data_IF_155488628408
#
_entry.id   IF_155488628408
#
_cell.length_a   1.000
_cell.length_b   1.000
_cell.length_c   1.000
_cell.angle_alpha   90.00
_cell.angle_beta   90.00
_cell.angle_gamma   90.00
#
_symmetry.space_group_name_H-M   'P 1'
#
loop_
_entity.id
_entity.type
_entity.pdbx_description
1 polymer ?
#
# COMPACT_ATOMS: atom_id res chain seq x y z
N UNK A 1 34.26 -3.75 -8.37
CA UNK A 1 34.25 -3.58 -9.84
C UNK A 1 33.18 -4.67 -10.12
N UNK A 2 32.41 -4.71 -10.76
CA UNK A 2 31.31 -6.03 -11.54
C UNK A 2 30.75 -4.88 -12.32
N UNK A 3 31.05 -4.58 -13.62
CA UNK A 3 29.98 -4.13 -14.48
C UNK A 3 29.21 -5.33 -14.90
N UNK A 4 27.64 -5.68 -14.78
CA UNK A 4 26.50 -6.28 -15.31
C UNK A 4 26.00 -5.32 -15.95
N UNK A 5 26.48 -5.25 -16.92
CA UNK A 5 25.86 -4.46 -18.19
C UNK A 5 23.81 -5.14 -18.34
N UNK A 6 23.08 -4.39 -17.67
CA UNK A 6 22.25 -4.65 -17.17
C UNK A 6 21.23 -3.71 -17.77
N UNK A 7 20.60 -3.41 -19.03
CA UNK A 7 19.83 -2.71 -19.87
C UNK A 7 18.53 -2.00 -18.32
N UNK A 8 18.35 -2.76 -17.57
CA UNK A 8 17.51 -2.25 -16.28
C UNK A 8 18.42 -1.18 -15.47
N UNK A 9 17.73 -0.21 -15.11
CA UNK A 9 18.61 1.17 -14.58
C UNK A 9 17.69 0.54 -13.17
N UNK A 10 18.82 0.77 -11.98
CA UNK A 10 18.00 0.73 -10.57
C UNK A 10 16.81 1.97 -10.29
N UNK A 11 15.57 1.52 -9.48
CA UNK A 11 15.02 3.11 -9.08
C UNK A 11 15.92 4.12 -8.53
N UNK A 12 15.97 4.63 -8.34
CA UNK A 12 16.01 5.70 -6.92
C UNK A 12 15.88 5.97 -5.62
N UNK A 13 16.84 5.88 -5.10
CA UNK A 13 16.88 5.56 -3.69
C UNK A 13 18.26 4.65 -3.28
N UNK A 14 17.71 4.47 -1.67
CA UNK A 14 19.53 4.25 -0.65
C UNK A 14 19.85 3.23 -0.89
N UNK A 15 20.12 2.19 -1.41
CA UNK A 15 20.80 0.89 -1.30
C UNK A 15 22.27 0.26 -0.09
N UNK A 16 21.98 -0.74 0.28
CA UNK A 16 22.93 -1.54 0.28
C UNK A 16 23.59 -2.51 -0.04
N UNK A 17 24.56 -2.66 0.57
CA UNK A 17 24.84 -5.21 0.33
C UNK A 17 24.22 -5.46 1.46
N UNK A 18 23.65 -6.88 1.66
CA UNK A 18 23.79 -7.78 2.55
C UNK A 18 24.07 -8.82 1.78
N UNK A 19 24.91 -10.10 2.02
CA UNK A 19 25.39 -11.50 1.86
C UNK A 19 25.90 -11.34 0.02
N UNK A 20 26.35 -9.98 -0.24
CA UNK A 20 26.92 -9.67 -1.45
C UNK A 20 25.84 -9.64 -2.34
N UNK A 21 24.78 -9.16 -1.98
CA UNK A 21 23.24 -9.21 -2.89
C UNK A 21 23.33 -7.68 -2.26
N UNK A 22 22.59 -6.71 -3.48
CA UNK A 22 22.33 -5.20 -3.55
C UNK A 22 20.68 -5.38 -3.19
N UNK A 23 20.38 -4.47 -2.09
CA UNK A 23 18.87 -4.59 -1.75
C UNK A 23 18.70 -2.92 -1.50
N UNK A 24 17.43 -2.44 -2.35
CA UNK A 24 17.28 -1.08 -1.65
C UNK A 24 16.91 -1.22 -0.34
N UNK A 25 16.87 -0.20 0.30
CA UNK A 25 16.63 0.08 1.92
C UNK A 25 15.44 1.20 2.11
N UNK A 26 14.58 0.28 3.31
CA UNK A 26 13.64 1.06 3.71
C UNK A 26 13.32 1.72 4.80
N UNK A 27 12.52 2.62 5.40
CA UNK A 27 12.10 2.48 6.68
C UNK A 27 11.14 1.49 6.98
N UNK A 28 11.00 0.82 7.82
CA UNK A 28 9.52 -0.24 8.28
C UNK A 28 9.62 0.05 10.14
N UNK A 29 8.27 0.26 10.36
CA UNK A 29 8.26 0.75 11.75
C UNK A 29 8.93 1.63 12.78
N UNK A 30 9.79 2.62 11.60
CA UNK A 30 10.38 3.56 12.18
C UNK A 30 12.25 2.87 12.25
N UNK A 31 12.05 1.85 11.62
CA UNK A 31 13.70 1.32 11.94
C UNK A 31 14.29 0.87 10.23
N UNK A 32 15.17 0.96 10.02
CA UNK A 32 16.17 1.02 8.47
C UNK A 32 15.70 -0.70 8.40
N UNK A 33 15.44 -1.13 7.09
CA UNK A 33 15.51 -2.50 6.60
C UNK A 33 16.20 -2.53 5.63
N UNK A 34 16.53 -3.86 4.99
CA UNK A 34 16.70 -4.49 3.16
C UNK A 34 15.30 -4.82 3.22
N UNK A 35 14.88 -4.47 1.66
CA UNK A 35 13.81 -4.61 1.10
C UNK A 35 14.13 -5.61 0.39
N UNK A 36 13.11 -6.65 0.10
CA UNK A 36 13.32 -7.65 -0.85
C UNK A 36 11.59 -8.05 -1.42
N UNK A 37 11.59 -7.91 -2.97
CA UNK A 37 9.94 -8.31 -3.79
C UNK A 37 9.97 -9.76 -3.84
N UNK A 38 10.99 -10.31 -3.32
CA UNK A 38 11.06 -12.09 -3.51
C UNK A 38 11.43 -12.35 -2.30
N UNK A 39 11.22 -13.49 -1.77
CA UNK A 39 11.58 -14.31 -0.63
C UNK A 39 13.07 -14.42 -0.55
N UNK A 40 13.24 -14.15 0.45
CA UNK A 40 15.16 -14.19 1.00
C UNK A 40 15.04 -14.65 2.24
N UNK A 41 16.33 -15.61 2.46
CA UNK A 41 16.45 -16.07 3.58
C UNK A 41 16.53 -15.55 4.58
N UNK A 42 15.60 -15.30 5.67
CA UNK A 42 16.49 -14.40 7.31
C UNK A 42 15.23 -12.91 6.83
N UNK A 43 14.92 -12.81 6.23
CA UNK A 43 13.83 -11.94 5.74
C UNK A 43 12.66 -12.79 6.15
N UNK A 44 11.71 -11.70 6.85
CA UNK A 44 10.21 -11.96 7.04
C UNK A 44 9.20 -11.39 6.54
N UNK A 45 8.31 -11.78 6.20
CA UNK A 45 7.26 -11.46 5.62
C UNK A 45 6.76 -10.30 6.05
N UNK A 46 6.56 -8.98 5.49
CA UNK A 46 5.30 -8.04 6.04
C UNK A 46 4.40 -7.46 4.86
N UNK A 47 3.39 -7.90 4.80
CA UNK A 47 2.06 -7.69 3.59
C UNK A 47 3.22 -8.52 1.95
N UNK A 48 3.20 -7.72 1.31
CA UNK A 48 3.78 -8.28 -0.46
C UNK A 48 4.73 -8.22 -0.04
N UNK A 49 5.77 -8.17 1.10
CA UNK A 49 7.07 -7.42 0.78
C UNK A 49 7.87 -8.18 1.58
N UNK A 50 9.14 -8.43 1.31
CA UNK A 50 9.99 -9.45 2.58
C UNK A 50 11.12 -8.31 2.77
N UNK A 51 11.23 -8.33 4.36
CA UNK A 51 11.76 -7.31 5.00
C UNK A 51 12.86 -7.77 6.15
N UNK A 52 14.28 -7.12 6.24
CA UNK A 52 15.04 -7.33 6.97
C UNK A 52 16.03 -6.52 7.88
N UNK A 53 15.05 -6.34 9.23
CA UNK A 53 15.74 -5.05 10.20
C UNK A 53 16.76 -4.95 10.00
N UNK A 54 17.83 -3.87 9.75
CA UNK A 54 19.36 -4.23 9.78
C UNK A 54 19.28 -4.08 11.32
N UNK A 55 21.06 -4.80 11.37
CA UNK A 55 21.11 -4.76 12.67
C UNK A 55 22.17 -3.96 13.13
N UNK A 56 22.79 -3.64 14.57
CA UNK A 56 22.99 -2.28 15.11
C UNK A 56 24.89 -3.49 14.44
N UNK A 57 24.98 -4.78 14.57
CA UNK A 57 26.72 -5.05 13.93
C UNK A 57 26.79 -5.12 12.69
N UNK A 58 25.42 -5.29 11.78
CA UNK A 58 25.69 -4.98 10.33
C UNK A 58 26.34 -4.47 9.80
N UNK A 59 27.62 -4.23 9.71
CA UNK A 59 28.41 -3.37 8.29
C UNK A 59 28.11 -2.84 7.13
N UNK A 60 26.89 -1.99 7.61
CA UNK A 60 26.46 -1.67 5.96
C UNK A 60 27.04 -0.25 5.63
N UNK A 61 27.25 0.00 4.66
CA UNK A 61 27.87 1.02 3.55
C UNK A 61 26.25 0.67 2.52
N UNK A 62 26.35 2.53 2.51
CA UNK A 62 24.86 2.83 2.26
C UNK A 62 25.25 3.48 0.78
N UNK A 63 24.55 3.44 -0.04
CA UNK A 63 25.24 3.79 -1.71
C UNK A 63 23.19 4.08 -2.38
N UNK A 64 23.87 5.21 -3.59
CA UNK A 64 22.73 5.14 -4.38
C UNK A 64 23.42 5.06 -5.79
N UNK A 65 22.91 5.16 -6.49
CA UNK A 65 23.01 5.11 -8.20
C UNK A 65 22.85 6.25 -9.04
N UNK A 66 24.13 6.51 -9.77
CA UNK A 66 24.14 7.44 -10.97
C UNK A 66 23.87 7.24 -12.18
N UNK A 67 23.30 7.50 -13.00
CA UNK A 67 23.04 6.78 -14.61
C UNK A 67 23.09 7.99 -15.42
N UNK A 68 24.23 7.61 -16.50
CA UNK A 68 24.63 8.20 -17.59
C UNK A 68 24.79 6.86 -18.88
N UNK A 69 24.46 7.65 -19.88
CA UNK A 69 23.92 6.84 -21.44
C UNK A 69 23.72 7.67 -22.53
N UNK A 70 23.92 6.65 -23.41
CA UNK A 70 23.94 7.67 -24.35
C UNK A 70 21.95 6.53 -25.38
N UNK A 71 21.11 7.65 -25.84
CA UNK A 71 19.72 7.28 -26.22
C UNK A 71 20.44 7.31 -28.21
N UNK A 72 20.43 6.74 -28.76
CA UNK A 72 20.55 6.57 -30.58
C UNK A 72 21.68 7.02 -30.54
N UNK A 73 22.80 6.92 -29.68
CA UNK A 73 24.44 8.13 -29.76
C UNK A 73 24.24 9.23 -29.37
N UNK A 74 22.99 9.79 -28.74
CA UNK A 74 23.04 11.04 -27.92
C UNK A 74 23.65 10.80 -26.16
N UNK A 75 24.36 11.42 -26.13
CA UNK A 75 24.39 11.50 -24.76
C UNK A 75 23.45 11.90 -23.85
N UNK A 76 22.95 11.31 -22.49
CA UNK A 76 22.21 11.67 -21.34
C UNK A 76 22.85 11.13 -20.40
N UNK A 77 21.99 12.19 -19.48
CA UNK A 77 21.61 11.36 -18.40
C UNK A 77 20.60 11.14 -17.95
N UNK A 78 20.78 10.07 -17.26
CA UNK A 78 19.36 9.07 -17.06
C UNK A 78 18.85 8.92 -16.07
N UNK A 79 17.70 9.62 -15.35
CA UNK A 79 16.77 9.45 -14.35
C UNK A 79 16.22 8.39 -13.97
N UNK A 80 16.26 7.58 -13.15
CA UNK A 80 14.71 6.86 -13.13
C UNK A 80 13.60 7.48 -12.19
N UNK A 81 12.51 7.55 -13.23
CA UNK A 81 11.47 7.80 -12.98
C UNK A 81 10.57 6.96 -11.65
N UNK A 82 9.60 8.08 -10.16
CA UNK A 82 9.07 6.88 -9.74
C UNK A 82 8.42 5.57 -10.14
N UNK A 83 8.10 4.48 -9.62
CA UNK A 83 7.80 2.97 -10.19
C UNK A 83 8.62 2.49 -10.58
N UNK A 84 9.83 3.17 -11.06
CA UNK A 84 10.66 2.26 -11.74
C UNK A 84 10.69 1.95 -13.14
N UNK A 85 9.73 1.97 -13.85
CA UNK A 85 8.83 1.34 -14.89
C UNK A 85 9.33 2.38 -15.87
N UNK A 86 9.74 4.00 -16.20
CA UNK A 86 10.38 4.76 -16.83
C UNK A 86 11.18 5.69 -16.47
N UNK A 87 12.22 6.01 -17.43
CA UNK A 87 13.78 6.76 -17.41
C UNK A 87 12.76 8.14 -17.65
N UNK A 88 13.80 8.60 -17.52
CA UNK A 88 13.53 10.35 -17.90
C UNK A 88 15.03 10.28 -18.27
N UNK A 89 15.64 10.49 -19.65
CA UNK A 89 16.76 11.17 -20.01
C UNK A 89 16.73 12.84 -20.26
N UNK A 90 17.90 13.19 -20.19
CA UNK A 90 18.15 14.61 -19.88
C UNK A 90 19.29 14.78 -20.81
N UNK A 91 19.08 15.79 -22.23
CA UNK A 91 20.46 16.60 -22.88
C UNK A 91 20.90 17.59 -22.44
N UNK A 92 21.80 17.93 -22.48
CA UNK A 92 21.71 19.69 -22.88
C UNK A 92 21.75 20.32 -24.22
N UNK A 93 22.40 19.22 -25.25
CA UNK A 93 22.40 19.07 -26.63
C UNK A 93 21.08 19.55 -27.12
N UNK A 94 21.25 20.88 -27.84
CA UNK A 94 19.37 21.13 -29.19
C UNK A 94 19.70 19.89 -30.02
N UNK A 95 20.50 19.63 -30.33
CA UNK A 95 20.16 18.71 -31.69
C UNK A 95 19.55 17.60 -31.01
N UNK A 96 19.17 17.05 -29.57
CA UNK A 96 17.98 16.33 -29.30
C UNK A 96 16.82 16.00 -29.27
N UNK A 97 16.11 17.95 -29.76
CA UNK A 97 14.92 17.98 -30.40
C UNK A 97 14.65 17.05 -31.75
N UNK A 98 15.39 16.43 -32.45
CA UNK A 98 15.28 15.73 -33.53
C UNK A 98 15.36 14.43 -33.11
N UNK A 99 15.90 13.97 -31.79
CA UNK A 99 15.19 12.81 -31.22
C UNK A 99 13.64 12.42 -30.55
N UNK A 100 13.29 13.73 -30.42
CA UNK A 100 11.94 13.88 -29.77
C UNK A 100 11.87 14.40 -28.14
N UNK A 101 13.36 15.11 -27.99
CA UNK A 101 13.33 15.50 -26.32
C UNK A 101 12.53 16.94 -26.88
N UNK A 102 11.78 17.44 -25.52
CA UNK A 102 11.33 18.79 -25.57
C UNK A 102 12.16 19.47 -24.26
N UNK A 103 12.14 20.85 -24.79
CA UNK A 103 13.03 21.86 -24.04
C UNK A 103 12.39 21.74 -22.92
N UNK A 104 13.22 21.95 -21.93
CA UNK A 104 12.70 22.75 -20.61
C UNK A 104 13.16 23.33 -19.95
N UNK A 105 12.90 24.96 -19.67
CA UNK A 105 13.71 25.83 -19.74
C UNK A 105 14.30 26.18 -17.80
N UNK A 106 15.28 26.34 -17.65
CA UNK A 106 15.83 26.76 -16.41
C UNK A 106 15.69 27.73 -15.63
N UNK A 107 15.56 27.46 -14.43
CA UNK A 107 15.81 28.98 -13.31
C UNK A 107 16.96 29.72 -13.71
N UNK A 108 18.01 28.96 -14.26
CA UNK A 108 19.40 30.04 -13.90
C UNK A 108 19.80 30.63 -15.61
N UNK A 109 18.69 30.21 -16.23
CA UNK A 109 19.31 30.15 -18.04
C UNK A 109 19.18 29.41 -18.34
N UNK A 110 19.11 29.19 -20.01
CA UNK A 110 19.33 27.44 -20.68
C UNK A 110 18.14 26.76 -20.50
N UNK A 111 18.34 25.90 -21.39
CA UNK A 111 17.37 25.14 -21.50
C UNK A 111 17.88 23.66 -21.29
N UNK A 112 16.71 22.28 -20.52
CA UNK A 112 17.37 21.30 -20.85
C UNK A 112 16.65 20.56 -21.62
N UNK A 113 17.01 19.61 -22.23
CA UNK A 113 16.02 18.68 -23.14
C UNK A 113 15.71 17.37 -22.76
N UNK A 114 14.36 16.94 -22.50
CA UNK A 114 14.29 15.86 -21.81
C UNK A 114 12.95 14.94 -22.53
N UNK A 115 12.93 13.60 -22.69
CA UNK A 115 12.79 12.72 -22.99
C UNK A 115 12.11 11.52 -21.83
N UNK A 116 10.96 11.05 -21.85
CA UNK A 116 10.93 9.89 -21.19
C UNK A 116 11.11 8.85 -22.31
N UNK A 117 11.41 7.63 -21.35
CA UNK A 117 11.03 6.39 -21.92
C UNK A 117 10.86 4.94 -21.09
N UNK A 118 10.74 3.96 -21.69
CA UNK A 118 10.49 2.80 -21.03
C UNK A 118 11.89 2.16 -20.28
N UNK A 119 12.23 1.52 -18.82
CA UNK A 119 12.88 0.99 -18.13
C UNK A 119 13.14 -0.31 -18.95
N UNK A 120 14.52 -0.25 -19.69
CA UNK A 120 15.17 -1.73 -20.78
C UNK A 120 14.77 -0.88 -22.10
N UNK A 121 14.52 0.26 -22.66
CA UNK A 121 14.11 0.97 -23.85
C UNK A 121 15.72 -0.02 -24.88
N UNK A 122 15.67 -0.59 -26.07
CA UNK A 122 16.79 -1.09 -26.63
C UNK A 122 17.36 0.21 -27.49
N UNK A 123 17.13 1.56 -27.48
CA UNK A 123 17.84 2.47 -28.24
C UNK A 123 18.62 2.93 -26.87
N UNK A 124 18.20 2.50 -26.09
CA UNK A 124 19.11 3.34 -24.80
C UNK A 124 20.25 2.55 -24.13
N UNK A 125 21.49 3.04 -24.49
CA UNK A 125 22.97 2.39 -23.39
C UNK A 125 22.59 3.13 -21.98
N UNK A 126 23.30 2.53 -21.09
CA UNK A 126 23.44 3.08 -19.87
C UNK A 126 24.29 2.17 -18.86
N UNK A 127 25.05 3.49 -18.37
CA UNK A 127 26.45 2.89 -17.07
C UNK A 127 25.40 3.42 -16.30
N UNK A 128 25.57 2.49 -15.03
CA UNK A 128 24.80 3.06 -13.80
C UNK A 128 26.39 3.08 -12.32
N UNK A 129 26.64 4.09 -12.09
CA UNK A 129 27.67 3.80 -11.20
C UNK A 129 27.06 3.64 -9.81
N UNK A 130 27.70 3.02 -8.86
CA UNK A 130 27.75 3.27 -7.33
C UNK A 130 27.98 4.12 -6.47
N UNK A 131 27.25 5.56 -6.20
CA UNK A 131 27.50 6.46 -5.63
C UNK A 131 27.26 6.25 -4.09
N UNK A 132 28.71 6.41 -3.24
CA UNK A 132 28.19 6.27 -1.22
C UNK A 132 27.14 7.54 -1.02
N UNK A 133 26.52 6.88 -0.13
CA UNK A 133 25.67 7.83 0.68
C UNK A 133 26.22 7.84 2.25
N UNK A 134 26.00 8.86 2.76
CA UNK A 134 25.54 9.22 4.56
C UNK A 134 25.17 7.99 4.97
N UNK A 135 25.15 7.30 5.74
CA UNK A 135 24.50 6.39 6.73
C UNK A 135 23.16 7.16 7.18
N UNK A 136 21.78 6.88 7.16
CA UNK A 136 20.72 7.87 7.96
C UNK A 136 20.36 8.28 9.05
N UNK A 137 21.39 6.83 9.65
CA UNK A 137 21.62 6.39 11.22
C UNK A 137 22.65 6.95 11.76
N UNK A 138 23.60 7.07 10.95
CA UNK A 138 24.91 7.43 11.43
C UNK A 138 24.91 8.79 12.83
N UNK A 139 25.15 8.23 14.26
CA UNK A 139 24.89 8.69 15.24
C UNK A 139 23.77 8.15 15.95
N UNK A 140 23.42 7.74 15.38
CA UNK A 140 21.63 6.87 15.95
C UNK A 140 21.77 5.56 15.95
N UNK A 141 23.02 4.27 16.14
CA UNK A 141 22.61 3.37 16.10
C UNK A 141 21.22 2.42 16.55
N UNK A 142 20.37 2.95 17.60
CA UNK A 142 18.96 2.53 17.81
C UNK A 142 18.33 2.36 17.10
N UNK A 143 18.32 2.96 15.89
CA UNK A 143 17.53 3.09 15.02
C UNK A 143 17.72 1.70 13.85
N UNK A 144 18.53 1.02 14.14
CA UNK A 144 18.91 -0.22 13.54
C UNK A 144 18.79 -1.15 14.73
N UNK A 145 18.69 -0.95 16.63
CA UNK A 145 18.60 -2.03 16.77
C UNK A 145 17.27 -2.77 17.62
N UNK A 146 16.76 -3.90 17.43
CA UNK A 146 15.95 -4.69 17.71
C UNK A 146 15.20 -4.02 19.07
N UNK A 147 14.16 -4.33 19.29
CA UNK A 147 13.45 -3.92 20.65
C UNK A 147 14.25 -4.65 21.69
N UNK A 148 14.82 -4.50 22.94
CA UNK A 148 15.07 -5.22 24.18
C UNK A 148 14.50 -6.02 23.85
N UNK A 149 14.09 -7.57 24.19
CA UNK A 149 13.11 -8.80 24.56
C UNK A 149 13.66 -8.27 26.12
N UNK A 150 12.22 -8.18 26.68
CA UNK A 150 12.62 -8.07 28.34
C UNK A 150 13.26 -9.36 28.47
N UNK A 151 14.28 -9.23 29.06
CA UNK A 151 14.95 -10.14 29.83
C UNK A 151 13.95 -10.67 30.66
N UNK A 152 13.97 -12.42 30.88
CA UNK A 152 12.98 -13.02 32.01
C UNK A 152 13.38 -12.48 33.34
N UNK A 153 13.00 -11.68 33.95
CA UNK A 153 13.21 -11.48 35.26
C UNK A 153 12.54 -12.28 36.22
N UNK A 154 13.40 -13.40 35.78
CA UNK A 154 13.37 -13.96 37.17
C UNK A 154 12.77 -14.03 38.51
N UNK A 155 11.87 -14.17 39.14
CA UNK A 155 10.79 -13.77 40.12
C UNK A 155 12.06 -13.95 41.66
N UNK A 156 11.86 -12.53 41.75
CA UNK A 156 12.45 -12.39 43.07
C UNK A 156 12.01 -10.98 43.82
N UNK A 157 10.20 -11.51 44.66
CA UNK A 157 10.03 -10.84 45.51
C UNK A 157 10.52 -10.22 46.58
N UNK A 158 10.61 -8.90 46.14
CA UNK A 158 11.18 -7.80 47.46
C UNK A 158 10.10 -6.59 47.16
N UNK A 159 9.53 -6.51 48.96
CA UNK A 159 8.25 -5.19 48.75
C UNK A 159 8.99 -3.85 48.77
N UNK A 160 8.17 -2.60 48.34
CA UNK A 160 7.86 -1.23 48.75
C UNK A 160 9.15 -0.55 48.57
N UNK A 161 8.96 0.15 47.54
CA UNK A 161 9.42 1.51 47.57
C UNK A 161 8.66 2.30 46.84
N UNK A 162 7.17 3.22 47.14
CA UNK A 162 7.16 4.34 46.07
C UNK A 162 8.22 5.41 45.98
N UNK A 163 8.45 5.13 44.70
CA UNK A 163 9.14 6.48 44.38
C UNK A 163 8.57 7.38 43.15
N UNK A 164 7.46 8.32 43.37
CA UNK A 164 7.32 9.62 42.08
C UNK A 164 8.41 9.60 41.50
N UNK A 165 8.78 8.95 40.53
CA UNK A 165 10.08 10.08 39.85
C UNK A 165 9.22 9.37 38.42
N UNK A 166 8.71 11.31 37.79
CA UNK A 166 8.16 11.69 36.52
C UNK A 166 9.14 11.28 35.25
N UNK A 167 8.55 10.66 35.12
CA UNK A 167 9.10 9.84 33.87
C UNK A 167 8.78 10.87 32.70
N UNK A 168 9.85 11.62 32.06
CA UNK A 168 9.56 12.75 31.48
C UNK A 168 9.19 11.82 29.73
N UNK A 169 8.00 12.47 29.47
CA UNK A 169 6.84 11.71 28.66
C UNK A 169 7.79 11.14 27.55
N UNK A 170 7.50 10.03 27.57
CA UNK A 170 8.09 9.54 26.13
C UNK A 170 7.32 10.50 24.74
N UNK A 171 7.75 10.27 23.77
CA UNK A 171 6.89 10.76 22.95
C UNK A 171 6.62 9.95 21.71
N UNK A 172 5.03 10.03 21.96
CA UNK A 172 4.19 8.91 21.46
C UNK A 172 4.63 8.51 20.08
N UNK A 173 4.17 7.44 19.34
CA UNK A 173 4.16 7.19 18.19
C UNK A 173 3.01 8.07 17.49
N UNK A 174 3.88 8.67 16.38
CA UNK A 174 2.24 9.46 15.83
C UNK A 174 0.94 8.01 14.70
N UNK A 175 -0.05 7.91 15.13
CA UNK A 175 -1.15 7.38 14.83
C UNK A 175 -2.32 7.51 15.20
N UNK A 176 -3.39 6.54 15.36
CA UNK A 176 -4.82 6.61 15.75
C UNK A 176 -3.79 5.90 16.78
N UNK A 177 -5.31 6.56 17.87
CA UNK A 177 -5.19 5.27 19.22
C UNK A 177 -6.54 5.91 19.59
N UNK A 178 -7.26 4.57 20.49
CA UNK A 178 -8.58 4.47 20.82
C UNK A 178 -8.13 5.25 22.52
N UNK A 179 -8.90 5.83 23.33
CA UNK A 179 -9.44 6.16 24.85
C UNK A 179 -9.85 4.91 25.73
N UNK A 180 -8.93 4.14 26.44
CA UNK A 180 -9.94 3.36 27.16
C UNK A 180 -9.31 3.65 28.57
N UNK A 181 -10.36 3.08 29.23
CA UNK A 181 -10.11 3.93 30.50
C UNK A 181 -9.33 4.70 31.19
N UNK A 182 -9.66 6.30 30.36
CA UNK A 182 -8.76 7.10 30.22
C UNK A 182 -7.11 7.00 29.90
N UNK A 183 -6.67 5.88 29.10
CA UNK A 183 -5.25 5.59 28.58
C UNK A 183 -5.80 5.64 27.23
N UNK A 184 -4.77 6.28 26.60
CA UNK A 184 -4.51 6.00 25.06
C UNK A 184 -3.83 5.07 24.65
N UNK A 185 -4.06 4.22 23.67
CA UNK A 185 -3.89 3.04 22.92
C UNK A 185 -3.45 3.07 21.31
N UNK A 186 -2.72 2.75 21.27
CA UNK A 186 -2.20 2.38 19.40
C UNK A 186 -3.36 1.60 19.12
N UNK A 187 -4.02 1.99 17.77
CA UNK A 187 -4.79 1.52 17.35
C UNK A 187 -4.22 0.91 15.92
N UNK A 188 -4.20 -0.68 15.90
CA UNK A 188 -3.25 -1.38 15.03
C UNK A 188 -4.58 -2.10 14.01
N UNK A 189 -4.07 -2.17 13.01
CA UNK A 189 -4.62 -3.06 11.84
C UNK A 189 -4.08 -4.74 11.77
N UNK A 190 -4.90 -5.88 12.29
CA UNK A 190 -4.54 -7.27 12.20
C UNK A 190 -5.01 -7.59 10.92
N UNK A 191 -4.60 -9.25 10.33
CA UNK A 191 -5.51 -9.94 9.69
C UNK A 191 -7.13 -10.05 9.73
N UNK A 192 -8.00 -10.29 10.87
CA UNK A 192 -8.63 -10.17 11.40
C UNK A 192 -9.39 -9.13 12.02
N UNK A 193 -9.27 -7.59 11.97
CA UNK A 193 -9.86 -6.66 12.43
C UNK A 193 -8.77 -5.46 12.66
N UNK A 194 -9.26 -4.59 13.61
CA UNK A 194 -8.57 -4.06 14.70
C UNK A 194 -8.11 -4.43 16.11
N UNK A 195 -7.25 -3.76 16.52
CA UNK A 195 -6.58 -4.11 18.21
C UNK A 195 -6.53 -2.74 18.56
N UNK A 196 -6.73 -2.67 19.80
CA UNK A 196 -5.87 -1.63 20.91
C UNK A 196 -4.14 -2.64 20.99
N UNK A 197 -3.11 -1.91 20.94
CA UNK A 197 -1.91 -2.54 21.47
C UNK A 197 -1.12 -2.42 22.88
N UNK A 198 -0.72 -2.37 23.38
CA UNK A 198 -0.28 -2.33 25.06
C UNK A 198 1.00 -3.40 25.06
N UNK A 199 2.39 -2.37 25.34
CA UNK A 199 3.57 -2.98 25.58
C UNK A 199 3.38 -3.77 26.67
N UNK A 200 2.76 -2.96 27.98
CA UNK A 200 2.66 -4.09 29.22
C UNK A 200 1.31 -4.94 29.22
N UNK A 201 1.17 -6.13 30.20
CA UNK A 201 -0.02 -6.90 30.10
C UNK A 201 -1.15 -5.71 30.94
N UNK A 202 -2.13 -5.94 30.33
CA UNK A 202 -3.43 -5.10 30.59
C UNK A 202 -4.58 -5.75 30.37
N UNK A 203 -5.91 -5.47 31.31
CA UNK A 203 -6.96 -6.01 31.68
C UNK A 203 -8.07 -6.31 30.67
N UNK A 204 -8.46 -7.57 29.80
CA UNK A 204 -8.48 -7.57 28.62
C UNK A 204 -8.18 -7.75 27.34
N UNK A 205 -6.63 -7.49 27.59
CA UNK A 205 -5.45 -7.76 26.23
C UNK A 205 -5.21 -9.50 26.25
N UNK A 206 -4.79 -10.18 25.44
CA UNK A 206 -4.19 -11.10 25.34
C UNK A 206 -2.95 -11.02 24.72
N UNK A 207 -1.57 -11.28 25.45
CA UNK A 207 -0.60 -11.43 24.77
C UNK A 207 -0.41 -12.03 23.48
N UNK A 208 0.78 -11.45 22.42
CA UNK A 208 0.90 -12.09 21.20
C UNK A 208 1.82 -11.56 20.70
N UNK A 209 2.98 -12.77 20.50
CA UNK A 209 4.34 -12.55 20.07
C UNK A 209 4.99 -10.78 20.62
N UNK A 210 5.08 -10.61 22.02
CA UNK A 210 6.10 -9.70 22.66
C UNK A 210 5.49 -8.39 22.20
N UNK A 211 3.73 -8.45 22.48
CA UNK A 211 3.18 -7.75 22.61
C UNK A 211 1.60 -7.77 23.32
N UNK A 212 1.00 -6.98 23.67
CA UNK A 212 -0.41 -7.32 23.96
C UNK A 212 -1.46 -7.11 23.34
N UNK A 213 -2.64 -7.23 23.25
CA UNK A 213 -3.66 -6.92 21.95
C UNK A 213 -4.90 -7.72 22.84
N UNK A 214 -6.00 -5.82 22.27
CA UNK A 214 -7.40 -6.09 22.48
C UNK A 214 -7.96 -5.94 21.30
N UNK A 215 -8.90 -7.04 20.97
CA UNK A 215 -9.38 -6.66 19.94
C UNK A 215 -10.63 -6.11 20.03
N UNK A 216 -10.42 -5.00 18.85
CA UNK A 216 -12.36 -3.99 19.00
C UNK A 216 -12.81 -3.99 18.05
N UNK A 217 -14.06 -3.95 17.99
CA UNK A 217 -15.62 -3.68 17.08
C UNK A 217 -16.27 -2.43 17.02
N UNK A 218 -16.90 -1.92 16.10
CA UNK A 218 -18.10 -1.28 16.53
C UNK A 218 -18.79 -0.77 17.25
N UNK A 219 -18.95 -2.03 18.25
CA UNK A 219 -19.94 -2.29 19.08
C UNK A 219 -18.87 -1.56 20.65
N UNK A 220 -17.77 -1.65 20.79
CA UNK A 220 -16.67 -0.65 21.29
C UNK A 220 -17.11 0.80 21.26
N UNK A 221 -17.62 1.26 22.55
CA UNK A 221 -17.80 2.82 22.82
C UNK A 221 -16.69 3.41 22.87
N UNK A 222 -15.59 3.45 21.82
CA UNK A 222 -14.14 4.02 22.41
C UNK A 222 -14.14 5.43 21.74
N UNK A 223 -13.85 6.56 22.19
CA UNK A 223 -13.19 7.59 22.07
C UNK A 223 -12.08 7.61 21.17
N UNK A 224 -11.75 8.03 19.88
CA UNK A 224 -10.64 7.79 19.21
C UNK A 224 -10.17 9.14 19.07
N UNK A 225 -8.95 8.99 19.25
CA UNK A 225 -7.78 10.33 18.57
C UNK A 225 -6.79 10.48 18.01
N UNK A 226 -6.36 11.17 16.91
CA UNK A 226 -5.01 11.24 16.74
C UNK A 226 -4.01 12.02 17.17
N UNK A 227 -2.97 11.30 16.88
CA UNK A 227 -1.79 11.63 17.73
C UNK A 227 -0.31 12.31 16.56
N UNK A 228 -0.35 13.45 16.38
CA UNK A 228 0.44 13.82 15.55
C UNK A 228 1.56 14.82 15.94
N UNK A 229 2.92 14.39 15.32
CA UNK A 229 4.32 15.48 15.61
C UNK A 229 4.56 16.57 14.90
N UNK A 230 4.19 17.32 14.09
CA UNK A 230 4.26 18.43 13.35
C UNK A 230 5.59 19.28 14.13
N UNK A 231 6.73 19.32 13.47
CA UNK A 231 7.75 20.27 13.78
C UNK A 231 8.28 21.30 12.86
N UNK A 232 9.68 21.86 13.25
CA UNK A 232 10.32 22.24 11.88
C UNK A 232 11.74 22.25 12.69
N UNK A 233 12.69 21.98 11.33
CA UNK A 233 13.95 21.44 11.44
C UNK A 233 14.33 22.95 10.62
N UNK A 234 15.42 23.63 10.68
CA UNK A 234 16.13 24.19 9.85
C UNK A 234 15.50 25.12 8.80
N UNK A 235 14.36 25.34 9.43
CA UNK A 235 13.42 25.99 8.98
C UNK A 235 12.62 25.28 7.79
N UNK A 236 12.90 24.26 7.60
CA UNK A 236 11.75 23.12 6.72
C UNK A 236 10.63 22.39 7.84
N UNK A 237 9.77 22.20 7.18
CA UNK A 237 8.12 21.67 7.79
C UNK A 237 8.49 19.95 7.59
N UNK A 238 8.15 19.58 8.34
CA UNK A 238 8.86 18.30 9.00
C UNK A 238 7.67 17.37 9.47
N UNK A 239 7.38 16.04 9.63
CA UNK A 239 6.53 15.11 10.76
C UNK A 239 7.50 14.75 11.15
N UNK A 240 7.92 14.72 12.74
CA UNK A 240 8.26 13.83 13.67
C UNK A 240 7.96 12.26 13.98
N UNK A 241 8.54 11.30 14.34
CA UNK A 241 8.24 10.04 14.63
C UNK A 241 9.30 9.44 15.54
N UNK A 242 9.42 9.46 16.85
CA UNK A 242 9.54 8.66 17.55
C UNK A 242 10.46 7.41 17.14
N UNK A 243 11.98 7.50 17.26
CA UNK A 243 12.57 5.98 16.65
C UNK A 243 12.75 5.30 18.01
N UNK A 244 13.59 6.13 18.86
CA UNK A 244 14.13 5.48 19.90
C UNK A 244 14.06 6.80 21.21
N UNK A 245 14.31 6.39 22.48
CA UNK A 245 14.85 7.05 24.05
C UNK A 245 15.25 8.51 23.68
N UNK A 246 16.22 9.05 22.64
CA UNK A 246 17.06 9.61 22.15
C UNK A 246 16.69 10.51 21.31
N UNK A 247 16.63 9.19 20.21
CA UNK A 247 16.43 9.70 18.18
C UNK A 247 14.64 10.15 18.07
N UNK A 248 14.80 11.22 16.91
CA UNK A 248 13.67 10.87 15.96
C UNK A 248 13.71 11.20 14.87
N UNK A 249 13.14 10.31 14.25
CA UNK A 249 13.11 10.28 12.56
C UNK A 249 12.22 11.71 12.07
N UNK A 250 12.69 12.81 11.77
CA UNK A 250 11.96 13.76 10.62
C UNK A 250 11.94 13.36 9.21
N UNK A 251 10.45 13.77 8.45
CA UNK A 251 10.18 13.25 7.06
C UNK A 251 9.68 14.74 6.68
N UNK A 252 9.84 14.94 5.51
CA UNK A 252 9.08 16.26 4.68
C UNK A 252 9.07 15.74 3.15
N UNK A 253 8.27 16.86 2.50
CA UNK A 253 8.06 16.71 1.27
C UNK A 253 8.75 17.63 0.37
N UNK A 254 9.40 18.43 1.45
CA UNK A 254 10.39 19.38 0.68
C UNK A 254 11.37 19.25 0.41
N UNK A 255 11.69 19.31 -0.77
CA UNK A 255 13.78 19.14 -1.73
C UNK A 255 14.73 19.87 -1.35
N UNK A 256 14.54 20.73 -0.32
CA UNK A 256 15.51 21.70 0.26
C UNK A 256 16.57 20.60 0.76
N UNK A 257 15.25 19.86 1.70
CA UNK A 257 15.93 19.24 2.63
C UNK A 257 17.19 18.02 2.46
N UNK A 258 17.27 18.17 1.02
CA UNK A 258 18.61 17.28 0.82
C UNK A 258 19.81 17.85 1.07
N UNK A 259 19.77 19.32 0.98
CA UNK A 259 20.93 20.44 1.16
C UNK A 259 21.01 20.39 2.77
N UNK A 260 20.12 19.90 3.69
CA UNK A 260 20.48 19.52 5.48
C UNK A 260 20.32 18.26 5.83
N UNK A 261 20.88 17.26 4.92
CA UNK A 261 21.08 15.93 5.36
C UNK A 261 19.92 14.64 5.02
N UNK A 262 19.24 15.18 4.92
CA UNK A 262 17.96 14.29 4.32
C UNK A 262 18.03 13.55 3.09
N UNK A 263 17.46 12.80 3.22
CA UNK A 263 17.44 11.19 2.12
C UNK A 263 16.15 11.20 1.37
N UNK A 264 16.15 10.83 0.10
CA UNK A 264 15.20 10.83 -0.39
C UNK A 264 14.36 9.02 -0.27
N UNK A 265 13.31 9.34 0.01
CA UNK A 265 12.37 8.27 0.72
C UNK A 265 11.04 7.61 -0.10
N UNK A 266 11.13 6.72 -0.04
CA UNK A 266 10.21 5.85 -1.17
C UNK A 266 10.27 5.77 -2.64
N UNK A 267 9.46 4.59 -3.43
CA UNK A 267 9.57 5.00 -4.59
C UNK A 267 8.18 5.58 -5.35
N UNK A 268 7.74 7.17 -4.79
CA UNK A 268 6.40 7.22 -5.16
C UNK A 268 6.73 8.68 -5.98
N UNK A 269 5.40 9.00 -6.35
CA UNK A 269 5.35 9.46 -7.67
C UNK A 269 6.42 11.00 -7.32
N UNK A 270 6.47 11.99 -8.02
CA UNK A 270 7.53 13.04 -7.92
C UNK A 270 6.30 13.75 -6.67
N UNK A 271 5.00 13.93 -6.85
CA UNK A 271 4.25 14.92 -6.11
C UNK A 271 3.87 14.48 -4.55
N UNK A 272 4.15 13.03 -4.15
CA UNK A 272 4.47 12.15 -2.82
C UNK A 272 5.87 12.00 -2.40
N UNK A 273 6.83 12.41 -3.05
CA UNK A 273 8.28 12.25 -2.93
C UNK A 273 8.47 13.04 -1.40
N UNK A 274 8.86 11.79 -0.50
CA UNK A 274 9.18 12.00 0.90
C UNK A 274 10.88 12.21 1.16
N UNK A 275 11.37 12.87 1.76
CA UNK A 275 12.88 13.10 2.56
C UNK A 275 13.01 12.81 4.25
N UNK A 276 13.52 11.95 4.38
CA UNK A 276 13.75 11.81 5.90
C UNK A 276 14.95 11.75 6.41
N UNK A 277 15.32 12.15 7.29
CA UNK A 277 16.29 12.65 8.13
C UNK A 277 16.21 11.87 9.54
N UNK A 278 17.03 11.63 10.29
CA UNK A 278 17.31 11.24 11.75
C UNK A 278 17.96 12.12 12.51
N UNK A 279 17.81 12.53 14.12
CA UNK A 279 18.18 13.65 14.81
C UNK A 279 18.03 13.16 16.24
N UNK A 280 18.97 14.12 17.06
CA UNK A 280 18.68 13.91 18.41
C UNK A 280 17.34 14.38 18.49
N UNK A 281 16.38 13.76 19.44
CA UNK A 281 15.05 14.35 20.26
C UNK A 281 15.52 15.67 20.87
N UNK A 282 16.20 16.16 21.23
CA UNK A 282 16.97 17.26 21.96
C UNK A 282 17.44 18.15 20.97
N UNK A 283 18.00 17.79 19.59
CA UNK A 283 18.55 18.79 18.73
C UNK A 283 18.01 20.15 18.95
N UNK A 284 18.80 20.86 18.86
CA UNK A 284 18.58 22.76 19.09
C UNK A 284 17.79 23.49 18.21
N UNK A 285 17.82 22.59 16.72
CA UNK A 285 17.55 22.87 15.67
C UNK A 285 15.77 22.87 15.39
N UNK A 286 15.79 21.53 16.46
CA UNK A 286 14.35 20.76 15.81
C UNK A 286 13.43 21.18 17.11
N UNK A 287 12.12 21.75 16.58
CA UNK A 287 10.96 22.33 17.38
C UNK A 287 10.15 21.20 16.86
N UNK A 288 9.62 20.27 17.96
CA UNK A 288 8.21 19.67 18.10
C UNK A 288 7.13 20.14 18.69
N UNK A 289 6.00 20.35 18.01
CA UNK A 289 4.22 20.31 19.06
C UNK A 289 3.18 18.80 18.47
N UNK A 290 3.30 18.63 19.93
CA UNK A 290 2.33 17.63 19.76
C UNK A 290 0.73 17.56 19.19
N UNK A 291 -0.07 17.45 18.70
CA UNK A 291 -1.26 17.51 18.23
C UNK A 291 -2.16 16.75 18.78
N UNK A 292 -3.05 16.87 19.44
CA UNK A 292 -4.01 15.90 19.87
C UNK A 292 -4.83 15.99 19.28
N UNK A 293 -5.84 15.77 18.23
CA UNK A 293 -7.21 15.75 17.81
C UNK A 293 -8.34 14.69 17.83
N UNK A 294 -9.58 14.63 18.42
CA UNK A 294 -10.41 13.97 17.99
C UNK A 294 -10.41 13.11 16.91
N UNK A 295 -10.49 11.89 16.30
CA UNK A 295 -10.54 11.23 15.27
C UNK A 295 -11.92 10.25 15.12
N UNK A 296 -11.95 9.93 13.83
CA UNK A 296 -12.88 8.55 13.73
C UNK A 296 -12.32 7.95 14.23
N UNK A 297 -13.08 6.76 14.78
CA UNK A 297 -12.81 4.93 14.45
C UNK A 297 -12.14 4.93 13.25
N UNK A 298 -11.20 3.63 13.57
CA UNK A 298 -10.30 3.25 12.40
C UNK A 298 -11.45 3.13 11.05
N UNK A 299 -12.57 1.80 11.38
CA UNK A 299 -13.33 1.76 10.37
C UNK A 299 -14.41 3.17 9.80
N UNK A 300 -13.96 3.78 10.11
CA UNK A 300 -14.36 4.91 9.41
C UNK A 300 -13.27 6.36 9.32
N UNK A 301 -12.50 5.84 9.59
CA UNK A 301 -11.38 7.16 9.10
C UNK A 301 -10.90 6.55 7.69
N UNK A 302 -10.75 5.52 7.09
CA UNK A 302 -10.46 5.52 5.78
C UNK A 302 -12.04 5.37 4.73
N UNK A 303 -13.23 5.68 5.30
CA UNK A 303 -14.28 6.24 5.27
C UNK A 303 -14.84 7.73 5.37
N UNK A 304 -13.53 8.51 5.77
CA UNK A 304 -13.98 9.96 5.99
C UNK A 304 -12.90 10.26 4.80
N UNK A 305 -11.78 9.52 4.46
CA UNK A 305 -10.79 10.55 3.46
C UNK A 305 -11.01 9.64 2.11
N UNK A 306 -11.67 8.56 2.13
CA UNK A 306 -12.64 7.74 0.69
C UNK A 306 -13.89 7.28 1.43
N UNK A 307 -14.52 8.80 1.65
CA UNK A 307 -16.11 8.66 1.19
C UNK A 307 -15.65 9.39 -0.29
N UNK A 308 -15.72 8.74 -1.29
CA UNK A 308 -16.13 9.08 -2.76
C UNK A 308 -17.66 9.33 -2.06
N UNK A 309 -18.20 10.70 -2.18
CA UNK A 309 -19.41 11.07 -2.12
C UNK A 309 -20.29 9.88 -2.75
N UNK A 310 -21.16 9.16 -2.60
CA UNK A 310 -21.67 8.66 -2.96
C UNK A 310 -21.79 6.69 -2.30
N UNK A 311 -21.03 6.73 -1.39
CA UNK A 311 -20.99 4.94 -0.46
C UNK A 311 -22.50 4.50 -0.61
N UNK A 312 -23.11 3.73 -1.17
CA UNK A 312 -24.39 3.41 -1.41
C UNK A 312 -24.78 2.77 0.57
N UNK A 313 -25.90 3.94 1.16
CA UNK A 313 -26.16 3.71 2.52
C UNK A 313 -27.22 2.62 2.25
N UNK A 314 -28.27 2.38 1.52
CA UNK A 314 -29.32 1.36 1.24
C UNK A 314 -29.20 0.82 0.02
N UNK A 315 -30.03 0.11 0.80
CA UNK A 315 -29.70 -1.68 -0.27
C UNK A 315 -30.02 -0.90 -2.21
N UNK A 316 -30.95 0.15 -2.53
CA UNK A 316 -31.63 0.68 -3.19
C UNK A 316 -30.56 1.42 -4.20
N UNK A 317 -29.77 2.39 -3.36
CA UNK A 317 -28.59 2.88 -4.00
C UNK A 317 -27.58 1.90 -4.29
N UNK A 318 -27.57 0.88 -3.61
CA UNK A 318 -26.57 -0.21 -3.82
C UNK A 318 -26.99 -1.11 -5.23
N UNK A 319 -28.37 -1.18 -5.46
CA UNK A 319 -28.70 -1.57 -6.78
C UNK A 319 -28.39 -0.45 -7.67
N UNK A 320 -28.44 0.27 -7.94
CA UNK A 320 -28.06 1.39 -8.96
C UNK A 320 -27.02 1.46 -9.25
N UNK A 321 -26.09 1.85 -7.72
CA UNK A 321 -24.68 1.56 -8.40
C UNK A 321 -24.32 0.17 -8.86
N UNK A 322 -24.49 -0.37 -8.37
CA UNK A 322 -24.00 -2.01 -8.86
C UNK A 322 -24.86 -2.00 -10.43
N UNK A 323 -25.92 -1.78 -10.80
CA UNK A 323 -26.27 -1.72 -12.43
C UNK A 323 -24.92 -1.18 -13.21
N UNK A 324 -24.84 0.37 -12.63
CA UNK A 324 -24.35 1.52 -13.31
C UNK A 324 -22.52 0.57 -13.53
N UNK A 325 -22.09 -0.06 -12.35
CA UNK A 325 -20.43 -1.05 -12.61
C UNK A 325 -20.55 -2.15 -13.39
N UNK A 326 -22.01 -2.46 -13.74
CA UNK A 326 -22.28 -3.84 -14.44
C UNK A 326 -22.05 -3.93 -15.96
N UNK A 327 -21.99 -2.50 -16.39
CA UNK A 327 -21.96 -1.60 -17.79
C UNK A 327 -20.45 -1.83 -17.44
N UNK A 328 -19.72 -1.68 -16.83
CA UNK A 328 -18.04 -2.20 -16.93
C UNK A 328 -17.22 -3.31 -16.76
N UNK A 329 -18.38 -4.09 -16.30
CA UNK A 329 -17.99 -5.46 -16.51
C UNK A 329 -18.14 -6.02 -18.25
N UNK A 330 -17.44 -5.64 -19.21
CA UNK A 330 -16.83 -6.00 -20.46
C UNK A 330 -16.24 -7.37 -20.24
N UNK A 331 -16.02 -7.40 -22.00
CA UNK A 331 -14.55 -8.74 -21.97
C UNK A 331 -13.54 -9.09 -21.08
N UNK A 332 -13.46 -10.07 -20.66
CA UNK A 332 -12.82 -10.53 -19.36
C UNK A 332 -12.09 -9.89 -18.41
N UNK A 333 -13.38 -9.00 -18.10
CA UNK A 333 -13.27 -8.09 -16.83
C UNK A 333 -13.95 -9.11 -15.77
N UNK A 334 -13.90 -9.09 -14.70
CA UNK A 334 -14.38 -9.70 -13.45
C UNK A 334 -14.77 -9.04 -12.42
N UNK A 335 -15.76 -9.23 -11.72
CA UNK A 335 -16.05 -8.52 -10.35
C UNK A 335 -16.74 -9.54 -9.40
N UNK A 336 -16.12 -9.40 -8.40
CA UNK A 336 -16.43 -9.69 -7.03
C UNK A 336 -16.84 -8.83 -6.02
N UNK A 337 -17.90 -9.16 -5.55
CA UNK A 337 -18.53 -7.84 -4.30
C UNK A 337 -18.91 -8.79 -2.98
N UNK A 338 -18.28 -9.21 -2.10
CA UNK A 338 -18.33 -9.64 -1.14
C UNK A 338 -18.70 -9.10 0.93
N UNK A 339 -18.93 -9.95 1.43
CA UNK A 339 -18.61 -9.13 2.46
C UNK A 339 -17.53 -9.07 3.54
N UNK A 340 -17.50 -7.98 4.02
CA UNK A 340 -16.17 -7.47 4.32
C UNK A 340 -15.76 -8.32 5.71
N UNK A 341 -16.78 -8.94 6.51
CA UNK A 341 -16.66 -10.43 7.32
C UNK A 341 -16.22 -11.54 6.92
N UNK A 342 -17.03 -12.10 5.91
CA UNK A 342 -16.85 -13.70 5.49
C UNK A 342 -16.76 -13.05 3.89
N UNK A 343 -15.78 -13.68 3.12
CA UNK A 343 -15.24 -12.84 1.89
C UNK A 343 -16.00 -14.54 1.05
N UNK A 344 -16.54 -15.54 1.44
CA UNK A 344 -17.31 -16.64 0.91
C UNK A 344 -19.04 -16.37 0.81
N UNK A 345 -19.22 -15.07 1.37
CA UNK A 345 -20.66 -14.56 1.20
C UNK A 345 -20.50 -13.39 0.20
N UNK A 346 -20.62 -13.82 -0.99
CA UNK A 346 -20.53 -12.71 -2.34
C UNK A 346 -21.22 -13.08 -3.48
N UNK A 347 -21.50 -12.42 -4.57
CA UNK A 347 -21.56 -12.69 -6.07
C UNK A 347 -20.70 -12.24 -6.86
N UNK A 348 -20.34 -12.74 -8.01
CA UNK A 348 -19.58 -12.19 -8.82
C UNK A 348 -19.59 -12.11 -9.95
N UNK A 349 -19.22 -12.12 -10.81
CA UNK A 349 -19.70 -11.19 -12.59
C UNK A 349 -18.05 -11.26 -12.97
N UNK A 350 -18.72 -12.02 -14.35
CA UNK A 350 -17.51 -12.60 -15.53
C UNK A 350 -18.49 -11.52 -16.84
N UNK A 351 -17.95 -10.72 -16.99
CA UNK A 351 -17.68 -10.51 -18.31
C UNK A 351 -16.86 -11.02 -19.27
N UNK A 352 -17.88 -11.62 -20.64
CA UNK A 352 -17.55 -11.99 -21.98
C UNK A 352 -17.89 -11.27 -22.97
N UNK A 353 -17.54 -11.42 -23.88
CA UNK A 353 -18.00 -10.37 -25.51
C UNK A 353 -19.29 -9.95 -25.46
N UNK A 354 -20.26 -11.32 -25.47
CA UNK A 354 -21.80 -11.01 -25.73
C UNK A 354 -22.57 -11.15 -24.29
N UNK A 355 -22.38 -11.68 -23.38
CA UNK A 355 -22.92 -12.00 -22.19
C UNK A 355 -22.19 -11.42 -20.78
N UNK A 356 -22.71 -11.57 -19.68
CA UNK A 356 -22.32 -11.02 -18.51
C UNK A 356 -22.89 -12.47 -17.67
N UNK A 357 -21.95 -13.58 -17.19
CA UNK A 357 -22.51 -14.75 -15.98
C UNK A 357 -22.09 -14.13 -14.62
N UNK A 358 -23.35 -14.17 -13.82
CA UNK A 358 -23.16 -13.98 -12.29
C UNK A 358 -23.41 -15.37 -11.83
N UNK A 359 -22.56 -15.25 -10.45
CA UNK A 359 -22.71 -16.56 -9.79
C UNK A 359 -22.88 -16.55 -8.06
N UNK A 360 -22.99 -16.95 -7.51
CA UNK A 360 -23.83 -16.85 -6.13
C UNK A 360 -22.83 -18.34 -5.79
N UNK A 361 -22.48 -18.35 -4.26
CA UNK A 361 -22.46 -19.73 -3.60
C UNK A 361 -24.17 -20.12 -3.13
N UNK A 362 -23.76 -21.68 -2.69
CA UNK A 362 -24.72 -22.50 -2.23
C UNK A 362 -24.73 -22.64 -1.10
N UNK A 363 -24.74 -23.65 -0.67
CA UNK A 363 -25.14 -24.36 1.25
C UNK A 363 -23.80 -25.06 0.97
N UNK A 364 -23.06 -25.43 0.05
CA UNK A 364 -21.65 -25.75 -0.27
C UNK A 364 -20.46 -25.27 0.34
N UNK A 365 -20.76 -23.56 0.64
CA UNK A 365 -19.51 -23.18 0.21
C UNK A 365 -20.03 -21.84 1.42
N UNK A 366 -21.34 -21.59 1.85
CA UNK A 366 -21.92 -20.87 2.63
C UNK A 366 -23.51 -21.57 3.59
N UNK A 367 -23.01 -22.16 4.57
CA UNK A 367 -23.40 -23.63 5.24
C UNK A 367 -24.87 -22.94 5.58
N UNK A 368 -25.49 -21.60 6.26
CA UNK A 368 -26.66 -21.06 6.63
C UNK A 368 -27.14 -20.19 5.22
N UNK A 369 -26.59 -20.14 3.98
CA UNK A 369 -27.40 -19.92 3.04
C UNK A 369 -28.70 -19.73 2.15
N UNK A 370 -29.76 -18.79 2.50
CA UNK A 370 -31.56 -19.21 1.99
C UNK A 370 -31.07 -19.56 0.34
N UNK A 371 -31.34 -20.81 0.05
CA UNK A 371 -31.40 -21.34 -1.39
C UNK A 371 -32.76 -20.53 -1.93
N UNK A 372 -33.62 -21.14 -1.04
CA UNK A 372 -35.26 -20.34 -1.70
C UNK A 372 -34.85 -18.96 -2.05
N UNK A 373 -34.05 -17.95 -1.03
CA UNK A 373 -34.37 -16.54 -1.64
C UNK A 373 -33.38 -16.77 -3.03
N UNK A 374 -32.58 -17.63 -3.22
CA UNK A 374 -31.49 -17.48 -4.67
C UNK A 374 -32.68 -17.73 -5.57
N UNK A 375 -33.60 -19.02 -5.12
CA UNK A 375 -34.48 -19.86 -6.46
C UNK A 375 -35.43 -18.23 -6.47
N UNK A 376 -36.24 -18.07 -5.59
CA UNK A 376 -37.54 -17.01 -5.67
C UNK A 376 -36.49 -15.60 -6.35
N UNK A 377 -35.68 -15.17 -6.47
CA UNK A 377 -35.54 -14.32 -6.90
C UNK A 377 -34.47 -14.97 -8.57
N UNK A 378 -34.95 -15.93 -8.94
CA UNK A 378 -34.14 -16.68 -10.46
C UNK A 378 -33.48 -16.47 -10.65
N UNK A 379 -32.69 -17.03 -9.61
CA UNK A 379 -30.95 -17.70 -9.66
C UNK A 379 -31.31 -19.03 -10.71
N UNK A 380 -30.37 -19.65 -11.10
CA UNK A 380 -30.03 -21.10 -11.59
C UNK A 380 -29.71 -22.05 -10.54
N UNK A 381 -30.19 -23.02 -10.21
CA UNK A 381 -29.77 -23.97 -9.14
C UNK A 381 -28.34 -24.53 -9.54
N UNK A 382 -27.38 -25.00 -8.69
CA UNK A 382 -26.25 -25.60 -9.64
C UNK A 382 -26.61 -26.60 -9.77
N UNK A 383 -25.24 -27.44 -10.95
CA UNK A 383 -25.49 -28.37 -11.30
C UNK A 383 -23.94 -28.94 -11.50
N UNK A 384 -23.81 -30.14 -12.38
CA UNK A 384 -22.00 -30.47 -12.39
C UNK A 384 -21.14 -29.83 -13.26
N UNK A 385 -21.58 -28.86 -13.70
CA UNK A 385 -20.31 -28.23 -14.75
C UNK A 385 -20.54 -26.71 -14.40
N UNK A 386 -21.59 -26.40 -13.49
CA UNK A 386 -21.63 -25.17 -12.72
C UNK A 386 -21.94 -25.14 -11.40
N UNK A 387 -20.78 -25.44 -9.96
CA UNK A 387 -21.05 -25.44 -9.06
C UNK A 387 -21.86 -24.54 -8.24
N UNK A 388 -21.76 -23.24 -8.30
CA UNK A 388 -22.60 -22.38 -7.98
C UNK A 388 -24.32 -22.29 -8.12
N UNK A 389 -24.56 -21.10 -8.13
CA UNK A 389 -25.77 -20.53 -8.42
C UNK A 389 -25.33 -19.93 -9.36
N UNK A 390 -26.70 -19.87 -10.30
CA UNK A 390 -25.85 -18.72 -11.51
C UNK A 390 -27.07 -18.13 -12.68
N UNK A 391 -26.91 -16.78 -12.57
CA UNK A 391 -27.47 -15.87 -13.68
C UNK A 391 -26.89 -15.74 -14.90
N UNK A 392 -27.41 -15.23 -16.27
CA UNK A 392 -26.75 -14.84 -17.55
C UNK A 392 -27.16 -13.48 -17.75
N UNK A 393 -26.68 -12.43 -18.37
CA UNK A 393 -27.79 -11.57 -18.96
C UNK A 393 -26.68 -11.48 -20.17
N UNK A 394 -27.65 -11.47 -20.93
CA UNK A 394 -27.05 -10.65 -22.52
C UNK A 394 -27.17 -9.44 -22.80
N UNK A 395 -25.42 -8.91 -23.53
CA UNK A 395 -25.63 -7.40 -23.41
C UNK A 395 -26.45 -6.75 -24.58
N UNK A 396 -26.43 -7.15 -25.25
CA UNK A 396 -27.28 -6.88 -26.28
C UNK A 396 -29.07 -6.42 -25.52
N UNK A 397 -29.33 -7.03 -24.84
CA UNK A 397 -30.57 -6.27 -24.32
C UNK A 397 -30.83 -5.06 -23.21
N UNK A 398 -29.55 -4.56 -23.21
CA UNK A 398 -29.56 -3.16 -22.82
C UNK A 398 -29.42 -3.13 -20.82
N UNK A 399 -29.92 -1.71 -21.10
CA UNK A 399 -29.98 -1.53 -19.59
C UNK A 399 -31.09 -2.27 -18.49
N UNK A 400 -32.17 -2.82 -18.97
CA UNK A 400 -33.26 -3.17 -17.92
C UNK A 400 -32.93 -4.65 -17.46
N UNK A 401 -32.09 -5.21 -18.30
CA UNK A 401 -31.31 -7.00 -17.90
C UNK A 401 -30.11 -6.04 -16.82
N UNK A 402 -29.38 -5.43 -16.94
CA UNK A 402 -28.14 -5.48 -16.25
C UNK A 402 -28.86 -4.84 -14.70
N UNK A 403 -30.00 -4.05 -14.84
CA UNK A 403 -31.03 -3.79 -13.89
C UNK A 403 -31.56 -4.71 -13.06
N UNK A 404 -31.58 -5.59 -13.59
CA UNK A 404 -32.95 -7.10 -13.29
C UNK A 404 -31.57 -7.75 -12.23
N UNK A 405 -30.39 -7.71 -13.04
CA UNK A 405 -29.45 -8.77 -12.81
C UNK A 405 -28.75 -8.38 -10.84
N UNK A 406 -28.13 -6.81 -11.26
CA UNK A 406 -27.78 -6.12 -10.26
C UNK A 406 -29.10 -6.23 -8.69
N UNK A 407 -30.68 -6.03 -8.81
CA UNK A 407 -31.57 -6.29 -7.88
C UNK A 407 -31.52 -7.87 -7.53
N UNK A 408 -31.37 -9.06 -8.37
CA UNK A 408 -31.20 -10.00 -7.90
C UNK A 408 -30.34 -10.08 -7.22
N UNK A 409 -29.14 -9.56 -7.49
CA UNK A 409 -27.65 -9.83 -6.76
C UNK A 409 -28.18 -9.49 -5.12
N UNK A 410 -28.58 -8.11 -5.47
CA UNK A 410 -28.86 -7.38 -3.84
C UNK A 410 -29.51 -8.38 -3.25
N UNK A 411 -30.98 -8.72 -3.72
CA UNK A 411 -31.37 -10.00 -3.09
C UNK A 411 -31.20 -11.01 -1.97
N UNK A 412 -30.07 -11.43 -3.05
CA UNK A 412 -28.96 -12.70 -2.37
C UNK A 412 -27.87 -12.34 -1.47
N UNK A 413 -27.59 -10.65 -1.08
CA UNK A 413 -26.55 -10.89 -0.59
C UNK A 413 -27.67 -10.03 0.64
N UNK A 414 -28.35 -9.37 0.80
CA UNK A 414 -29.49 -8.95 1.80
C UNK A 414 -30.14 -10.12 2.48
N UNK A 415 -30.70 -10.89 1.92
CA UNK A 415 -31.89 -11.58 2.16
C UNK A 415 -31.52 -13.15 2.15
N UNK A 416 -30.67 -13.58 1.07
CA UNK A 416 -29.75 -15.01 0.66
C UNK A 416 -28.43 -15.07 2.21
N UNK A 417 -28.02 -13.95 2.36
CA UNK A 417 -26.96 -14.13 2.92
C UNK A 417 -27.03 -13.25 4.51
N UNK A 418 -27.74 -13.13 4.72
CA UNK A 418 -27.96 -12.05 5.53
C UNK A 418 -26.81 -10.66 5.88
N UNK A 419 -26.43 -10.11 5.09
CA UNK A 419 -25.46 -9.02 4.88
C UNK A 419 -26.79 -8.46 5.55
N UNK A 420 -26.72 -7.43 6.42
CA UNK A 420 -27.27 -6.52 7.35
C UNK A 420 -27.41 -5.00 7.09
N UNK A 421 -25.86 -4.57 5.88
CA UNK A 421 -25.92 -3.19 5.52
C UNK A 421 -24.75 -2.83 3.69
N UNK A 422 -24.83 -2.45 2.86
CA UNK A 422 -24.05 -2.81 2.28
C UNK A 422 -22.93 -1.78 2.26
N UNK A 423 -23.12 -1.22 3.44
CA UNK A 423 -21.62 -0.93 3.74
C UNK A 423 -20.56 -1.93 4.29
N UNK A 424 -20.91 -2.91 4.50
CA UNK A 424 -20.15 -4.13 4.77
C UNK A 424 -19.68 -5.02 3.39
N UNK A 425 -19.76 -4.44 2.25
CA UNK A 425 -19.35 -4.76 1.20
C UNK A 425 -18.43 -5.09 0.50
N UNK A 426 -17.56 -5.59 0.33
CA UNK A 426 -16.14 -4.89 -0.90
C UNK A 426 -15.96 -5.39 -2.05
N UNK A 427 -15.71 -4.56 -2.88
CA UNK A 427 -15.25 -5.55 -4.17
C UNK A 427 -13.93 -5.41 -4.16
N UNK A 428 -13.36 -6.83 -5.23
CA UNK A 428 -11.98 -7.19 -5.78
C UNK A 428 -12.74 -6.90 -7.78
N UNK A 429 -11.80 -6.70 -8.04
CA UNK A 429 -12.19 -6.54 -9.65
C UNK A 429 -10.71 -6.44 -10.43
N UNK A 430 -10.30 -7.36 -11.70
CA UNK A 430 -9.32 -7.02 -11.98
C UNK A 430 -9.87 -7.30 -14.06
N UNK A 431 -8.73 -7.75 -14.80
CA UNK A 431 -8.87 -8.34 -16.11
C UNK A 431 -8.22 -9.19 -16.50
N UNK A 432 -8.62 -10.31 -16.67
CA UNK A 432 -7.83 -11.48 -17.78
C UNK A 432 -6.82 -11.28 -18.51
N UNK A 433 -5.91 -11.20 -19.09
CA UNK A 433 -4.51 -10.90 -20.18
C UNK A 433 -6.01 -11.71 -21.58
N UNK A 434 -5.74 -11.07 -22.56
CA UNK A 434 -5.81 -11.67 -23.98
C UNK A 434 -5.21 -13.30 -23.71
N UNK A 435 -6.03 -13.82 -24.53
CA UNK A 435 -5.51 -15.26 -24.00
C UNK A 435 -5.97 -15.61 -25.88
N UNK A 436 -4.38 -16.30 -26.41
CA UNK A 436 -4.35 -16.40 -27.74
C UNK A 436 -4.86 -17.89 -27.67
N UNK A 437 -5.55 -18.71 -28.56
CA UNK A 437 -5.94 -19.42 -28.76
C UNK A 437 -4.64 -20.58 -29.14
N UNK A 438 -5.14 -21.70 -28.87
CA UNK A 438 -3.35 -22.84 -28.69
C UNK A 438 -3.39 -23.08 -30.34
N UNK A 439 -2.24 -23.06 -30.68
CA UNK A 439 -2.14 -23.46 -32.57
C UNK A 439 -2.19 -22.45 -33.26
N UNK A 440 -2.56 -21.04 -33.13
CA UNK A 440 -2.71 -19.70 -34.08
C UNK A 440 -1.42 -19.53 -34.38
N UNK A 441 -0.80 -18.99 -35.22
CA UNK A 441 0.37 -18.20 -35.36
C UNK A 441 0.32 -16.97 -35.15
N UNK A 442 0.91 -16.18 -34.07
CA UNK A 442 0.87 -15.04 -33.98
C UNK A 442 2.42 -13.91 -34.75
N UNK A 443 2.14 -12.75 -34.77
CA UNK A 443 3.21 -11.72 -35.48
C UNK A 443 3.73 -11.54 -34.54
N UNK A 444 5.10 -11.33 -33.94
CA UNK A 444 5.65 -10.43 -32.83
C UNK A 444 4.68 -9.10 -32.34
N UNK A 445 4.32 -8.30 -33.08
CA UNK A 445 3.53 -6.99 -33.32
C UNK A 445 2.16 -7.52 -32.25
N UNK A 446 1.65 -8.36 -32.67
CA UNK A 446 0.75 -9.06 -32.21
C UNK A 446 0.24 -9.65 -30.81
N UNK A 447 1.68 -10.27 -30.61
CA UNK A 447 2.09 -10.73 -29.45
C UNK A 447 2.36 -9.90 -28.18
N UNK A 448 3.06 -8.41 -28.61
CA UNK A 448 3.94 -7.44 -27.73
C UNK A 448 2.22 -6.38 -27.51
N UNK A 449 1.32 -6.60 -28.28
CA UNK A 449 0.20 -5.70 -27.98
C UNK A 449 -0.87 -6.12 -27.86
N UNK A 450 -0.57 -7.15 -27.25
CA UNK A 450 -1.57 -8.41 -26.63
C UNK A 450 -1.73 -7.16 -24.96
N UNK A 451 -3.40 -7.54 -25.10
CA UNK A 451 -4.20 -6.91 -23.11
C UNK A 451 -3.68 -7.97 -22.36
N UNK A 452 -2.52 -7.54 -21.70
CA UNK A 452 -1.96 -8.32 -20.53
C UNK A 452 -2.88 -8.45 -19.52
N UNK A 453 -3.80 -7.78 -19.53
CA UNK A 453 -4.80 -7.44 -18.43
C UNK A 453 -4.68 -6.36 -16.88
N UNK A 454 -5.26 -6.63 -16.35
CA UNK A 454 -5.25 -5.68 -15.18
C UNK A 454 -5.60 -6.35 -13.68
N UNK A 455 -4.42 -6.49 -12.67
CA UNK A 455 -4.55 -6.74 -11.73
C UNK A 455 -5.42 -6.59 -10.77
N UNK A 456 -5.82 -5.68 -10.68
CA UNK A 456 -6.07 -4.61 -9.81
C UNK A 456 -7.22 -3.52 -10.73
N UNK A 457 -8.44 -3.56 -11.24
CA UNK A 457 -9.53 -2.89 -12.00
C UNK A 457 -9.81 -1.94 -11.21
N UNK A 458 -9.98 -0.61 -11.18
CA UNK A 458 -11.41 0.39 -10.47
C UNK A 458 -12.20 0.42 -11.07
N UNK A 459 -13.67 0.10 -10.14
CA UNK A 459 -14.71 0.36 -10.78
C UNK A 459 -15.65 1.66 -9.78
N UNK A 460 -15.11 2.84 -10.53
CA UNK A 460 -16.13 4.25 -9.26
C UNK A 460 -17.26 3.59 -8.99
N UNK A 461 -18.06 3.41 -10.19
CA UNK A 461 -19.12 3.03 -10.43
C UNK A 461 -20.01 2.64 -9.14
N UNK A 462 -19.19 1.37 -8.46
CA UNK A 462 -19.65 0.66 -7.60
C UNK A 462 -19.78 1.35 -5.94
N UNK A 463 -19.24 2.48 -6.19
CA UNK A 463 -18.86 3.61 -5.05
C UNK A 463 -18.86 2.35 -3.33
N UNK A 464 -17.99 1.49 -3.34
CA UNK A 464 -17.62 0.25 -2.52
C UNK A 464 -15.82 0.76 -2.10
N UNK A 465 -15.81 -0.06 -1.10
CA UNK A 465 -14.05 0.06 -0.99
C UNK A 465 -13.38 -1.20 -1.53
N UNK A 466 -12.24 -1.50 -2.27
CA UNK A 466 -11.60 -2.19 -2.49
C UNK A 466 -11.58 -3.60 -1.35
N UNK A 467 -11.41 -4.87 -1.70
CA UNK A 467 -11.23 -5.91 -0.84
C UNK A 467 -9.68 -6.33 -0.59
#
# INVERSE_FOLDING_TARGET
>A
MDHTASNLVPGPGLYATHDGVVYPLRVHDGRWAFRSASPVRGFVVDHDVYIRPIAIDDEVECFGFEHTGAYRGLPVHVAPRPGGAGLLLVSTDRSSADLGFTAEALRRGGNDWRKTVTNGDPELTVTSTRVRKPTPWEGHPEEVLPPREPAQASARTAPGKRSGAATSPRLQAPGLYAVLDGLDYPVVRRSTGWALRSEEPRPGFVPQRGEHLRMITPEDQLAYVTILHPGTYRELSVRVRPTSAHAVQLSTRDRRSVDRGFVQFGFERPEIQEYVHSVARDDPELQVRTTRAPSAPPWLRNERERTPTGVPTTWSDFAGALAAALEQVTDRVFVIVSASGDTRRYVQFAGRPDVMDAEAPGRSVVADADERVLRGAGWTPPGPSQPNWSATARRHDGRPVTRALAEMSVTVLRDGYSVESPRLLTYTAWRDPQVFPDGASYTAEQWEARDLGTAALEIPALRLPRG
#
